data_IF_380798511143
#
_entry.id   IF_380798511143
#
_cell.length_a   1.000
_cell.length_b   1.000
_cell.length_c   1.000
_cell.angle_alpha   90.00
_cell.angle_beta   90.00
_cell.angle_gamma   90.00
#
_symmetry.space_group_name_H-M   'P 1'
#
loop_
_entity.id
_entity.type
_entity.pdbx_description
1 polymer ?
#
# COMPACT_ATOMS: atom_id res chain seq x y z
N UNK A 1 -17.50 -21.80 -75.28
CA UNK A 1 -17.07 -22.25 -73.63
C UNK A 1 -17.29 -21.36 -72.55
N UNK A 2 -16.99 -20.05 -72.99
CA UNK A 2 -16.64 -18.88 -71.62
C UNK A 2 -17.75 -17.80 -71.27
N UNK A 3 -19.05 -18.25 -72.11
CA UNK A 3 -20.10 -17.65 -71.58
C UNK A 3 -20.68 -18.25 -70.06
N UNK A 4 -20.63 -19.38 -70.12
CA UNK A 4 -21.55 -19.89 -69.19
C UNK A 4 -20.76 -19.90 -67.88
N UNK A 5 -19.42 -19.78 -67.66
CA UNK A 5 -18.63 -19.45 -66.33
C UNK A 5 -18.55 -18.73 -66.11
N UNK A 6 -18.48 -17.42 -67.00
CA UNK A 6 -18.54 -15.87 -66.69
C UNK A 6 -20.37 -15.70 -66.19
N UNK A 7 -21.33 -16.55 -66.19
CA UNK A 7 -22.53 -16.19 -66.27
C UNK A 7 -22.58 -16.92 -64.93
N UNK A 8 -22.47 -17.98 -64.75
CA UNK A 8 -22.59 -19.05 -62.63
C UNK A 8 -21.33 -18.11 -61.85
N UNK A 9 -19.89 -17.37 -62.45
CA UNK A 9 -19.72 -16.66 -61.54
C UNK A 9 -20.73 -15.57 -61.25
N UNK A 10 -21.17 -15.04 -62.24
CA UNK A 10 -21.61 -13.42 -61.79
C UNK A 10 -22.74 -13.98 -61.01
N UNK A 11 -23.51 -14.99 -61.04
CA UNK A 11 -24.80 -15.54 -60.49
C UNK A 11 -24.29 -16.15 -58.56
N UNK A 12 -22.63 -16.57 -58.90
CA UNK A 12 -22.28 -16.71 -57.41
C UNK A 12 -22.17 -15.03 -56.38
N UNK A 13 -21.33 -14.43 -57.17
CA UNK A 13 -20.91 -13.08 -56.59
C UNK A 13 -22.38 -12.33 -55.65
N UNK A 14 -23.50 -12.41 -56.71
CA UNK A 14 -24.62 -11.71 -56.43
C UNK A 14 -25.54 -12.36 -55.62
N UNK A 15 -25.41 -14.00 -55.47
CA UNK A 15 -26.10 -14.36 -54.27
C UNK A 15 -25.46 -14.79 -53.21
N UNK A 16 -24.42 -13.67 -53.07
CA UNK A 16 -23.30 -13.68 -52.10
C UNK A 16 -23.43 -12.58 -50.97
N UNK A 17 -24.33 -11.75 -51.65
CA UNK A 17 -24.96 -10.43 -50.89
C UNK A 17 -25.53 -10.73 -49.80
N UNK A 18 -26.97 -11.79 -49.57
CA UNK A 18 -27.70 -11.82 -48.32
C UNK A 18 -26.70 -12.32 -47.43
N UNK A 19 -27.16 -11.68 -45.55
CA UNK A 19 -26.42 -11.70 -44.40
C UNK A 19 -25.44 -11.41 -44.07
N UNK A 20 -24.49 -9.91 -44.34
CA UNK A 20 -23.72 -9.21 -43.31
C UNK A 20 -24.29 -8.09 -42.79
N UNK A 21 -25.20 -8.40 -41.67
CA UNK A 21 -25.87 -7.14 -41.27
C UNK A 21 -24.88 -6.54 -40.72
N UNK A 22 -24.56 -5.15 -41.19
CA UNK A 22 -23.58 -4.54 -40.62
C UNK A 22 -23.99 -4.15 -38.92
N UNK A 23 -23.29 -3.52 -38.08
CA UNK A 23 -23.52 -2.95 -36.95
C UNK A 23 -24.28 -1.60 -37.13
N UNK A 24 -25.47 -1.26 -36.80
CA UNK A 24 -25.91 0.30 -36.44
C UNK A 24 -25.35 1.24 -35.68
N UNK A 25 -24.76 2.39 -36.43
CA UNK A 25 -23.91 3.32 -35.80
C UNK A 25 -24.77 3.74 -34.50
N UNK A 26 -26.37 3.72 -34.77
CA UNK A 26 -27.46 3.73 -33.24
C UNK A 26 -26.86 2.87 -32.04
N UNK A 27 -26.77 1.12 -32.46
CA UNK A 27 -26.31 0.09 -31.25
C UNK A 27 -25.35 0.89 -30.49
N UNK A 28 -24.07 1.32 -31.06
CA UNK A 28 -22.85 1.31 -30.96
C UNK A 28 -22.91 2.72 -30.44
N UNK A 29 -23.77 3.45 -30.50
CA UNK A 29 -24.30 4.49 -29.67
C UNK A 29 -24.44 4.38 -27.98
N UNK A 30 -25.63 3.68 -28.14
CA UNK A 30 -26.50 2.96 -26.97
C UNK A 30 -25.64 2.27 -26.44
N UNK A 31 -24.27 1.50 -26.40
CA UNK A 31 -23.53 0.84 -25.94
C UNK A 31 -22.81 1.36 -24.85
N UNK A 32 -22.08 2.30 -25.72
CA UNK A 32 -20.85 3.52 -25.13
C UNK A 32 -21.90 4.44 -23.84
N UNK A 33 -22.80 4.75 -24.47
CA UNK A 33 -23.43 5.09 -23.27
C UNK A 33 -24.04 4.60 -22.01
N UNK A 34 -24.33 3.34 -21.91
CA UNK A 34 -24.47 2.44 -20.97
C UNK A 34 -22.82 2.18 -20.65
N UNK A 35 -22.02 1.93 -21.26
CA UNK A 35 -20.54 1.47 -19.87
C UNK A 35 -20.17 3.35 -19.96
N UNK A 36 -20.41 4.03 -20.49
CA UNK A 36 -19.97 5.70 -19.82
C UNK A 36 -20.78 5.79 -18.14
N UNK A 37 -22.02 5.79 -18.51
CA UNK A 37 -23.06 5.62 -17.01
C UNK A 37 -21.87 4.69 -15.85
N UNK A 38 -22.06 3.53 -16.60
CA UNK A 38 -21.50 2.91 -15.47
C UNK A 38 -19.98 2.52 -15.17
N UNK A 39 -19.04 2.75 -15.88
CA UNK A 39 -17.77 3.36 -15.55
C UNK A 39 -17.76 4.85 -14.82
N UNK A 40 -18.44 6.00 -14.82
CA UNK A 40 -18.99 7.21 -14.01
C UNK A 40 -19.09 6.98 -12.37
N UNK A 41 -19.96 5.56 -12.59
CA UNK A 41 -19.94 5.11 -10.64
C UNK A 41 -19.06 4.35 -10.01
N UNK A 42 -18.32 3.25 -11.08
CA UNK A 42 -17.48 2.45 -10.97
C UNK A 42 -16.08 2.56 -10.62
N UNK A 43 -15.59 3.85 -11.24
CA UNK A 43 -14.47 4.02 -11.40
C UNK A 43 -13.66 4.79 -10.13
N UNK A 44 -14.85 5.49 -9.53
CA UNK A 44 -14.22 6.36 -8.41
C UNK A 44 -13.97 4.94 -6.93
N UNK A 45 -14.92 4.10 -6.71
CA UNK A 45 -15.36 3.07 -6.04
C UNK A 45 -13.46 2.06 -6.03
N UNK A 46 -13.37 2.40 -7.84
CA UNK A 46 -12.27 0.95 -8.23
C UNK A 46 -11.02 1.79 -7.60
N UNK A 47 -11.07 2.72 -7.45
CA UNK A 47 -9.54 3.81 -7.43
C UNK A 47 -9.44 3.98 -5.84
N UNK A 48 -10.52 3.76 -4.85
CA UNK A 48 -10.58 3.75 -3.74
C UNK A 48 -10.09 2.69 -3.27
N UNK A 49 -10.64 1.44 -3.71
CA UNK A 49 -10.01 -0.07 -3.39
C UNK A 49 -8.53 -0.42 -3.85
N UNK A 50 -8.28 0.50 -4.89
CA UNK A 50 -6.69 0.03 -4.97
C UNK A 50 -5.86 0.66 -4.39
N UNK A 51 -6.36 1.98 -3.96
CA UNK A 51 -5.31 3.05 -2.68
C UNK A 51 -5.59 2.17 -1.53
N UNK A 52 -7.07 1.69 -1.24
CA UNK A 52 -6.86 0.81 0.16
C UNK A 52 -6.03 0.06 0.13
N UNK A 53 -5.74 -1.00 -1.08
CA UNK A 53 -5.02 -2.31 -1.11
C UNK A 53 -3.55 -1.49 -1.03
N UNK A 54 -3.07 -0.41 -1.21
CA UNK A 54 -1.74 -0.30 -1.37
C UNK A 54 -1.22 0.05 -0.20
N UNK A 55 -2.31 1.01 0.54
CA UNK A 55 -2.23 1.11 2.32
C UNK A 55 -1.91 -0.47 2.83
N UNK A 56 -2.67 -0.99 2.52
CA UNK A 56 -2.76 -2.40 3.50
C UNK A 56 -1.10 -3.27 3.34
N UNK A 57 -0.93 -3.15 2.14
CA UNK A 57 0.20 -3.41 1.60
C UNK A 57 1.36 -2.63 2.74
N UNK A 58 1.37 -1.20 2.89
CA UNK A 58 2.52 -0.33 3.54
C UNK A 58 2.26 -0.60 5.03
N UNK A 59 0.96 -1.10 5.48
CA UNK A 59 0.70 -1.33 6.83
C UNK A 59 1.40 -2.57 6.96
N UNK A 60 0.84 -3.19 6.52
CA UNK A 60 1.29 -4.94 6.69
C UNK A 60 2.73 -5.07 6.88
N UNK A 61 3.65 -4.07 6.10
CA UNK A 61 4.91 -4.56 5.65
C UNK A 61 5.50 -3.33 6.96
N UNK A 62 4.68 -2.50 7.55
CA UNK A 62 5.61 -1.67 8.61
C UNK A 62 5.21 -2.70 10.26
N UNK A 63 4.37 -2.90 10.06
CA UNK A 63 3.57 -4.39 10.75
C UNK A 63 4.93 -5.44 10.77
N UNK A 64 4.88 -5.65 9.57
CA UNK A 64 6.51 -7.18 9.71
C UNK A 64 7.65 -6.37 10.05
N UNK A 65 8.13 -5.22 9.81
CA UNK A 65 9.42 -4.92 10.02
C UNK A 65 9.37 -4.45 12.01
N UNK A 66 8.10 -4.02 12.21
CA UNK A 66 8.12 -4.05 13.58
C UNK A 66 8.23 -5.55 14.59
N UNK A 67 8.04 -6.37 14.26
CA UNK A 67 7.54 -8.31 14.31
C UNK A 67 9.45 -8.51 14.11
N UNK A 68 9.64 -8.36 13.08
CA UNK A 68 11.09 -8.28 13.07
C UNK A 68 12.64 -7.42 13.93
N UNK A 69 11.94 -6.62 14.15
CA UNK A 69 13.26 -5.84 15.32
C UNK A 69 12.88 -6.51 16.36
N UNK A 70 11.31 -6.64 17.08
CA UNK A 70 11.71 -7.52 18.32
C UNK A 70 12.12 -8.80 18.23
N UNK A 71 11.76 -9.39 17.16
CA UNK A 71 13.14 -10.74 17.05
C UNK A 71 14.44 -10.68 17.03
N UNK A 72 15.14 -9.51 15.94
CA UNK A 72 16.59 -9.43 16.11
C UNK A 72 16.68 -8.72 17.35
N UNK A 73 16.47 -7.88 18.15
CA UNK A 73 16.65 -7.45 19.57
C UNK A 73 16.49 -8.54 20.83
N UNK A 74 15.95 -9.37 20.50
CA UNK A 74 15.90 -10.74 21.13
C UNK A 74 17.34 -11.63 20.82
N UNK A 75 17.55 -11.14 19.66
CA UNK A 75 18.85 -12.11 19.36
C UNK A 75 20.28 -11.38 19.70
N UNK A 76 20.28 -9.91 19.29
CA UNK A 76 21.35 -8.98 19.37
C UNK A 76 21.24 -7.73 20.81
N UNK A 77 20.31 -7.85 21.24
CA UNK A 77 20.20 -6.85 22.74
C UNK A 77 20.11 -5.83 21.83
N UNK A 78 19.77 -5.30 20.35
CA UNK A 78 19.91 -3.74 19.98
C UNK A 78 18.96 -3.97 18.80
N UNK A 79 18.84 -2.90 18.59
CA UNK A 79 17.85 -3.17 16.95
C UNK A 79 18.69 -2.83 16.08
N UNK A 80 17.77 -3.37 14.43
CA UNK A 80 18.60 -3.48 13.58
C UNK A 80 18.47 -1.60 12.80
N UNK A 81 19.90 -1.17 12.52
CA UNK A 81 19.58 0.12 12.06
C UNK A 81 19.81 -0.10 10.93
N UNK A 82 19.09 1.19 9.41
CA UNK A 82 18.73 1.15 8.34
C UNK A 82 19.89 0.52 7.73
N UNK A 83 21.51 0.46 7.58
CA UNK A 83 22.26 -0.14 7.19
C UNK A 83 22.12 -1.77 7.37
N UNK A 84 21.42 -2.48 8.27
CA UNK A 84 21.06 -3.63 8.67
C UNK A 84 19.59 -4.05 8.32
N UNK A 85 18.77 -3.55 7.02
CA UNK A 85 17.82 -3.68 6.89
C UNK A 85 17.27 -5.26 6.28
N UNK A 86 18.88 -5.39 5.71
CA UNK A 86 18.27 -6.76 5.23
C UNK A 86 18.73 -8.13 6.24
N UNK A 87 19.16 -7.85 7.16
CA UNK A 87 19.22 -8.41 8.42
C UNK A 87 17.55 -9.32 9.23
N UNK A 88 16.87 -8.16 9.16
CA UNK A 88 15.24 -8.81 9.10
C UNK A 88 15.09 -9.48 8.71
N UNK A 89 15.37 -9.90 7.54
CA UNK A 89 14.83 -11.65 7.01
C UNK A 89 13.52 -10.99 5.95
N UNK A 90 12.87 -9.78 5.94
CA UNK A 90 11.67 -9.83 5.41
C UNK A 90 11.39 -10.02 3.96
N UNK A 91 12.58 -10.34 3.34
CA UNK A 91 12.17 -10.57 1.41
C UNK A 91 11.41 -9.15 1.52
N UNK A 92 10.89 -8.19 1.44
CA UNK A 92 10.78 -6.62 0.96
C UNK A 92 11.25 -6.33 0.36
N UNK A 93 11.00 -5.36 -0.79
CA UNK A 93 11.79 -4.48 -1.49
C UNK A 93 11.77 -3.13 -0.43
N UNK A 94 12.86 -2.39 -0.21
CA UNK A 94 12.74 -1.00 0.92
C UNK A 94 12.16 0.14 -0.18
N UNK A 95 11.93 -0.24 -1.57
CA UNK A 95 11.28 0.67 -2.30
C UNK A 95 10.11 -0.09 -3.37
N UNK A 96 8.73 0.46 -3.15
CA UNK A 96 7.75 0.14 -4.31
C UNK A 96 7.50 1.12 -5.08
N UNK A 97 6.62 1.24 -5.55
CA UNK A 97 5.53 2.07 -6.67
C UNK A 97 5.34 3.15 -5.91
N UNK A 98 4.50 3.09 -4.94
CA UNK A 98 3.84 4.17 -3.68
C UNK A 98 4.55 4.43 -2.84
N UNK A 99 5.23 3.45 -1.94
CA UNK A 99 5.90 3.52 -0.65
C UNK A 99 7.72 3.64 -0.86
N UNK A 100 8.09 4.04 0.41
CA UNK A 100 9.46 3.51 0.59
C UNK A 100 9.81 3.30 2.01
N UNK A 101 10.28 2.16 2.23
CA UNK A 101 10.31 1.78 3.21
C UNK A 101 11.60 2.01 4.40
N UNK A 102 12.12 2.11 5.36
CA UNK A 102 13.19 2.13 5.91
C UNK A 102 13.44 2.34 7.59
N UNK A 103 14.34 2.32 7.99
CA UNK A 103 14.60 2.41 9.86
C UNK A 103 15.29 3.90 9.84
N UNK A 104 14.77 3.89 11.38
CA UNK A 104 15.44 5.05 11.46
C UNK A 104 15.28 5.28 13.27
N UNK A 105 16.27 5.88 13.59
CA UNK A 105 16.75 6.18 15.38
C UNK A 105 16.81 4.85 15.83
N UNK A 106 17.66 4.02 15.29
CA UNK A 106 17.82 2.83 16.38
C UNK A 106 18.70 2.78 17.02
N UNK A 107 18.61 2.40 18.10
CA UNK A 107 19.23 2.30 19.41
C UNK A 107 19.24 0.93 20.28
N UNK A 108 19.40 1.17 21.23
CA UNK A 108 19.78 -0.25 22.35
C UNK A 108 18.13 -0.34 22.73
N UNK A 109 17.33 1.06 22.61
CA UNK A 109 16.22 0.88 23.74
C UNK A 109 15.05 1.36 22.74
N UNK A 110 15.18 1.91 21.47
CA UNK A 110 14.40 2.77 20.37
C UNK A 110 14.32 1.99 19.09
N UNK A 111 13.95 1.65 18.63
CA UNK A 111 13.24 2.03 16.99
C UNK A 111 12.50 2.28 16.30
N UNK A 112 12.85 2.89 15.01
CA UNK A 112 11.51 3.44 14.23
C UNK A 112 10.98 3.33 13.12
N UNK A 113 10.51 1.95 12.77
CA UNK A 113 9.78 1.72 11.27
C UNK A 113 9.49 2.70 10.50
N UNK A 114 9.25 2.84 9.30
CA UNK A 114 8.51 3.89 8.87
C UNK A 114 8.64 3.31 7.25
N UNK A 115 6.95 3.84 6.35
CA UNK A 115 6.74 3.59 4.92
C UNK A 115 6.57 5.17 4.79
N UNK A 116 6.86 5.44 4.03
CA UNK A 116 6.94 7.17 3.55
C UNK A 116 6.31 7.03 2.07
N UNK A 117 5.48 7.81 1.44
CA UNK A 117 4.98 7.70 0.02
C UNK A 117 6.46 7.95 -0.66
N UNK A 118 6.73 7.61 -2.08
CA UNK A 118 7.74 7.53 -3.01
C UNK A 118 7.21 9.17 -3.95
N UNK A 119 6.11 9.75 -3.82
CA UNK A 119 6.00 10.75 -4.63
C UNK A 119 4.67 11.56 -3.74
N UNK A 120 5.30 12.97 -3.43
CA UNK A 120 4.36 13.62 -2.80
C UNK A 120 3.30 14.35 -3.34
N UNK A 121 2.24 14.36 -1.93
CA UNK A 121 0.99 14.55 -2.83
C UNK A 121 -0.92 13.37 -3.25
N UNK A 122 0.41 12.38 -2.62
CA UNK A 122 -0.22 10.96 -3.39
C UNK A 122 -1.78 10.66 -2.38
N UNK A 123 -2.82 10.33 -3.19
CA UNK A 123 -3.79 9.67 -2.11
C UNK A 123 -3.52 8.96 -0.98
N UNK A 124 -2.69 8.72 -0.93
CA UNK A 124 -2.16 7.42 0.10
C UNK A 124 -1.38 8.04 1.41
N UNK A 125 -2.30 7.50 2.62
CA UNK A 125 -1.76 7.98 4.31
C UNK A 125 0.27 7.03 3.96
N UNK A 126 0.28 7.34 4.98
CA UNK A 126 1.90 7.60 5.65
C UNK A 126 2.00 6.32 6.88
N UNK A 127 2.47 5.58 6.91
CA UNK A 127 2.64 4.66 8.29
C UNK A 127 4.39 4.57 9.01
N UNK A 128 3.78 4.95 10.09
CA UNK A 128 5.24 4.82 11.47
C UNK A 128 4.99 3.46 12.30
N UNK A 129 6.62 2.51 12.22
CA UNK A 129 6.14 1.50 13.33
C UNK A 129 7.51 2.15 14.46
N UNK A 130 7.00 1.84 15.54
CA UNK A 130 7.69 1.94 16.63
C UNK A 130 8.21 0.81 17.43
N UNK A 131 9.35 0.53 17.76
CA UNK A 131 9.71 -0.90 18.26
C UNK A 131 10.59 -0.34 19.73
N UNK A 132 10.14 -0.58 20.90
CA UNK A 132 11.43 -0.38 22.19
C UNK A 132 11.12 -0.88 23.22
N UNK A 133 12.30 -0.97 24.07
CA UNK A 133 12.03 -1.73 25.46
C UNK A 133 11.59 -1.16 26.42
N UNK A 134 11.29 -1.85 27.21
CA UNK A 134 10.27 -1.28 28.64
C UNK A 134 9.94 -2.31 29.23
N UNK A 135 10.27 -1.82 30.49
CA UNK A 135 10.14 -2.73 31.77
C UNK A 135 8.49 -3.06 32.46
N UNK A 136 7.95 -4.23 32.62
CA UNK A 136 7.03 -4.41 33.36
C UNK A 136 6.77 -3.93 34.64
N UNK A 137 5.85 -3.11 34.85
CA UNK A 137 5.92 -2.50 36.14
C UNK A 137 5.34 -3.63 37.01
N UNK A 138 5.01 -4.59 36.77
CA UNK A 138 4.82 -5.37 38.04
C UNK A 138 6.31 -6.05 38.33
N UNK A 139 6.51 -6.39 37.11
CA UNK A 139 7.55 -7.98 37.24
C UNK A 139 9.17 -6.89 37.55
N UNK A 140 9.12 -5.98 37.15
CA UNK A 140 10.68 -5.23 36.60
C UNK A 140 11.02 -6.15 35.33
N UNK A 141 10.95 -6.63 34.60
CA UNK A 141 11.58 -7.39 33.17
C UNK A 141 11.05 -6.41 32.25
N UNK A 142 12.57 -6.45 31.33
CA UNK A 142 12.31 -5.69 30.25
C UNK A 142 11.80 -6.73 29.24
N UNK A 143 10.92 -5.96 28.72
CA UNK A 143 10.01 -6.73 27.54
C UNK A 143 9.59 -5.57 25.86
N UNK A 144 9.94 -5.74 25.30
CA UNK A 144 9.53 -5.17 23.43
C UNK A 144 8.57 -5.31 23.24
N UNK A 145 8.01 -3.82 23.31
CA UNK A 145 6.94 -3.12 22.78
C UNK A 145 6.81 -2.37 21.46
N UNK A 146 5.54 -2.71 20.89
CA UNK A 146 5.79 -2.03 19.34
C UNK A 146 3.86 -1.16 19.37
N UNK A 147 4.44 -0.27 18.60
CA UNK A 147 3.70 0.57 18.02
C UNK A 147 3.28 1.00 16.59
N UNK A 148 2.00 0.40 15.81
CA UNK A 148 1.69 1.10 14.54
C UNK A 148 1.11 2.14 14.20
N UNK A 149 1.21 3.43 14.07
CA UNK A 149 0.76 4.51 13.88
C UNK A 149 0.09 4.56 11.96
N UNK A 150 -0.68 5.79 11.45
CA UNK A 150 -1.26 5.88 10.43
C UNK A 150 -1.66 7.42 10.14
N UNK A 151 -1.05 8.15 9.19
CA UNK A 151 -1.10 9.93 8.93
C UNK A 151 -3.08 9.85 8.90
N UNK A 152 -3.13 11.08 9.85
CA UNK A 152 -4.79 11.68 9.88
C UNK A 152 -4.83 11.90 8.11
N UNK A 153 -4.14 12.55 7.27
CA UNK A 153 -4.73 12.97 6.40
C UNK A 153 -3.78 12.49 5.12
N UNK A 154 -3.69 12.23 3.77
CA UNK A 154 -3.63 11.52 2.46
C UNK A 154 -2.02 12.60 2.55
N UNK A 155 -0.83 11.71 1.64
CA UNK A 155 -0.07 13.23 1.35
C UNK A 155 0.81 13.77 2.55
N UNK A 156 0.75 13.27 3.58
CA UNK A 156 1.36 13.84 4.57
C UNK A 156 2.66 12.78 5.46
N UNK A 157 3.63 13.22 4.66
CA UNK A 157 4.70 12.73 4.64
C UNK A 157 5.75 13.38 5.41
N UNK A 158 5.40 14.65 6.18
CA UNK A 158 6.31 15.48 6.90
C UNK A 158 7.30 14.32 7.99
N UNK A 159 6.67 13.96 8.93
CA UNK A 159 7.03 13.02 10.04
C UNK A 159 7.93 11.73 9.33
N UNK A 160 7.74 11.48 8.22
CA UNK A 160 8.38 10.42 7.31
C UNK A 160 9.40 10.63 6.78
N UNK A 161 9.69 11.80 6.47
CA UNK A 161 10.65 12.79 5.72
C UNK A 161 11.91 13.53 6.54
N UNK A 162 11.62 14.29 7.41
CA UNK A 162 12.41 14.92 8.27
C UNK A 162 12.86 13.95 9.80
N UNK A 163 12.53 13.08 9.76
CA UNK A 163 13.13 12.15 11.21
C UNK A 163 13.06 12.77 11.92
N UNK A 164 11.79 13.83 12.52
CA UNK A 164 12.23 14.13 13.67
C UNK A 164 10.39 14.13 14.33
N UNK A 165 10.47 12.95 14.48
CA UNK A 165 9.04 12.44 15.17
C UNK A 165 9.64 11.15 15.79
N UNK A 166 11.09 11.46 16.82
CA UNK A 166 11.14 10.56 17.47
C UNK A 166 9.74 9.78 18.30
N UNK A 167 9.54 8.60 17.61
CA UNK A 167 8.74 7.51 18.89
C UNK A 167 9.64 7.65 20.03
N UNK A 168 9.46 8.38 21.25
CA UNK A 168 10.34 8.41 22.42
C UNK A 168 10.13 7.50 23.26
N UNK A 169 11.08 6.92 23.64
CA UNK A 169 11.25 6.11 24.65
C UNK A 169 10.14 6.23 25.76
N UNK A 170 9.75 7.39 25.85
CA UNK A 170 8.59 7.79 26.91
C UNK A 170 7.35 7.48 26.30
N UNK A 171 6.86 7.13 24.86
CA UNK A 171 6.13 7.34 24.83
C UNK A 171 5.57 5.47 24.24
N UNK A 172 6.14 4.28 24.57
CA UNK A 172 6.12 3.08 24.86
C UNK A 172 5.39 2.83 26.42
N UNK A 173 4.39 2.97 27.19
CA UNK A 173 4.34 2.65 28.40
C UNK A 173 4.35 1.04 28.51
N UNK A 174 4.85 0.19 29.45
CA UNK A 174 5.32 -0.63 29.91
C UNK A 174 3.88 -1.41 31.12
N UNK A 175 2.56 -0.82 31.14
CA UNK A 175 1.78 -0.45 32.28
C UNK A 175 0.47 -0.88 31.14
N UNK A 176 0.26 -1.18 29.93
CA UNK A 176 -0.83 -0.88 28.99
C UNK A 176 -1.52 0.33 29.00
N UNK A 177 -0.53 1.28 29.61
CA UNK A 177 -1.48 2.88 28.72
C UNK A 177 -1.49 3.13 27.70
N UNK A 178 -1.91 3.64 26.62
CA UNK A 178 -2.20 3.43 25.55
C UNK A 178 -0.92 4.43 24.77
N UNK A 179 0.16 3.58 24.16
CA UNK A 179 1.30 4.16 23.53
C UNK A 179 0.41 5.21 22.81
N UNK A 180 0.62 6.18 22.40
CA UNK A 180 0.42 7.61 21.67
C UNK A 180 1.19 7.92 19.97
N UNK A 181 0.56 7.89 18.82
CA UNK A 181 1.33 8.56 17.83
C UNK A 181 1.58 9.72 18.11
N UNK A 182 2.48 10.51 17.19
CA UNK A 182 2.14 12.12 17.02
C UNK A 182 1.28 12.55 16.64
N UNK A 183 1.34 13.63 16.93
CA UNK A 183 -0.28 14.79 16.11
C UNK A 183 -0.13 14.61 15.08
N UNK A 184 -1.09 14.35 14.37
CA UNK A 184 -1.24 14.09 12.84
C UNK A 184 -1.46 12.90 12.29
N UNK A 185 -0.98 11.93 13.56
CA UNK A 185 -0.71 10.41 13.50
C UNK A 185 -2.28 9.72 14.14
N UNK A 186 -2.81 8.77 13.95
CA UNK A 186 -3.73 7.86 14.81
C UNK A 186 -3.35 6.67 14.57
N UNK A 187 -3.06 5.70 15.97
CA UNK A 187 -2.50 4.57 16.73
C UNK A 187 -3.25 3.57 16.02
N UNK A 188 -2.76 2.71 15.28
CA UNK A 188 -3.43 1.43 14.84
C UNK A 188 -3.70 0.16 15.58
N UNK A 189 -3.06 0.27 17.12
CA UNK A 189 -3.24 -0.68 18.21
C UNK A 189 -4.70 -1.19 18.21
N UNK A 190 -4.52 -2.56 18.24
CA UNK A 190 -5.97 -3.45 18.45
C UNK A 190 -5.55 -3.43 20.17
#
# INVERSE_FOLDING_TARGET
>A
MKTELKAKFLQHILNKKKNEEGFTLIELLVVIIIIGILSAIALPSFLNQANKAKQVEAKTTVGAMNRAQQAYYLENNTFAAQDDFGKLGLGVKTQTENYKYGIRDASTSIVTNFAQLKTSGSPLKVYLGGVGVANVASTSEATTVALLCESDLPGNNTAAKTGSESFAAAQIPVDGSATSCHTGYTSLAK
#
